data_IF_319917446344
#
_entry.id   IF_319917446344
#
_cell.length_a   1.000
_cell.length_b   1.000
_cell.length_c   1.000
_cell.angle_alpha   90.00
_cell.angle_beta   90.00
_cell.angle_gamma   90.00
#
_symmetry.space_group_name_H-M   'P 1'
#
loop_
_entity.id
_entity.type
_entity.pdbx_description
1 polymer ?
#
# COMPACT_ATOMS: atom_id res chain seq x y z
N UNK A 1 -44.23 -45.03 24.68
CA UNK A 1 -43.06 -45.45 23.66
C UNK A 1 -43.37 -43.69 22.92
N UNK A 2 -42.63 -42.37 23.51
CA UNK A 2 -42.67 -41.60 22.51
C UNK A 2 -41.12 -40.83 22.15
N UNK A 3 -40.95 -40.80 20.97
CA UNK A 3 -39.69 -40.43 20.63
C UNK A 3 -39.49 -38.92 20.80
N UNK A 4 -38.85 -38.44 21.06
CA UNK A 4 -38.15 -37.14 21.47
C UNK A 4 -37.50 -36.86 20.03
N UNK A 5 -37.95 -36.22 19.36
CA UNK A 5 -37.40 -35.51 18.18
C UNK A 5 -36.31 -34.18 18.64
N UNK A 6 -35.34 -34.09 18.07
CA UNK A 6 -34.66 -32.65 18.78
C UNK A 6 -34.81 -32.30 16.83
N UNK A 7 -35.05 -30.79 17.61
CA UNK A 7 -35.29 -29.57 16.78
C UNK A 7 -33.27 -28.68 16.50
N UNK A 8 -32.90 -29.54 15.64
CA UNK A 8 -31.86 -28.65 15.11
C UNK A 8 -32.16 -27.46 14.85
N UNK A 9 -31.12 -26.71 15.54
CA UNK A 9 -31.05 -25.05 15.54
C UNK A 9 -30.48 -24.65 13.74
N UNK A 10 -30.61 -24.43 13.02
CA UNK A 10 -30.09 -24.20 11.59
C UNK A 10 -30.37 -22.87 11.52
N UNK A 11 -29.82 -21.58 12.20
CA UNK A 11 -29.51 -20.49 12.02
C UNK A 11 -28.52 -19.93 11.55
N UNK A 12 -27.13 -20.58 11.62
CA UNK A 12 -25.98 -19.62 11.72
C UNK A 12 -24.79 -20.00 9.99
N UNK A 13 -25.62 -20.80 9.00
CA UNK A 13 -24.63 -21.22 8.49
C UNK A 13 -24.37 -20.10 6.96
N UNK A 14 -24.79 -18.37 7.27
CA UNK A 14 -24.98 -17.72 5.65
C UNK A 14 -23.77 -16.90 6.27
N UNK A 15 -23.72 -16.72 7.94
CA UNK A 15 -22.49 -15.19 8.28
C UNK A 15 -21.03 -16.30 7.94
N UNK A 16 -20.84 -17.01 8.00
CA UNK A 16 -19.06 -18.17 7.31
C UNK A 16 -18.89 -17.50 6.09
N UNK A 17 -19.43 -17.52 4.71
CA UNK A 17 -18.91 -17.20 3.26
C UNK A 17 -18.83 -15.58 3.25
N UNK A 18 -19.77 -15.09 4.23
CA UNK A 18 -19.35 -13.68 3.89
C UNK A 18 -18.33 -12.77 4.68
N UNK A 19 -17.95 -13.53 5.97
CA UNK A 19 -16.57 -12.84 6.69
C UNK A 19 -15.55 -13.39 5.67
N UNK A 20 -15.36 -14.55 4.79
CA UNK A 20 -14.63 -15.24 4.13
C UNK A 20 -14.57 -14.12 2.96
N UNK A 21 -15.40 -13.71 2.62
CA UNK A 21 -15.61 -12.96 0.81
C UNK A 21 -14.73 -11.62 1.60
N UNK A 22 -15.13 -10.94 2.79
CA UNK A 22 -14.94 -9.57 2.98
C UNK A 22 -13.26 -9.51 3.56
N UNK A 23 -12.82 -11.30 4.38
CA UNK A 23 -11.68 -11.10 4.24
C UNK A 23 -10.54 -10.93 2.91
N UNK A 24 -11.17 -11.86 1.92
CA UNK A 24 -10.48 -11.97 0.60
C UNK A 24 -10.53 -10.81 -0.28
N UNK A 25 -11.54 -9.30 0.25
CA UNK A 25 -11.70 -8.11 -0.52
C UNK A 25 -10.69 -6.97 -0.04
N UNK A 26 -10.24 -7.59 1.46
CA UNK A 26 -9.44 -6.35 2.47
C UNK A 26 -7.58 -6.52 1.71
N UNK A 27 -7.78 -7.69 1.16
CA UNK A 27 -5.91 -7.95 0.06
C UNK A 27 -5.72 -7.12 -1.12
N UNK A 28 -6.79 -6.53 -1.55
CA UNK A 28 -6.06 -6.08 -2.85
C UNK A 28 -5.72 -4.77 -3.00
N UNK A 29 -4.38 -4.65 -2.60
CA UNK A 29 -4.32 -3.57 -2.12
C UNK A 29 -3.29 -3.32 -3.28
N UNK A 30 -3.25 -1.73 -4.54
CA UNK A 30 -2.64 -1.69 -5.62
C UNK A 30 -0.97 -2.05 -5.34
N UNK A 31 -0.61 -2.98 -6.35
CA UNK A 31 1.15 -2.94 -5.62
C UNK A 31 1.80 -1.82 -6.27
N UNK A 32 2.18 -1.58 -5.45
CA UNK A 32 3.04 0.45 -5.20
C UNK A 32 4.06 -0.30 -6.41
N UNK A 33 4.67 0.40 -7.09
CA UNK A 33 5.55 0.40 -8.26
C UNK A 33 7.02 0.76 -7.13
N UNK A 34 8.00 -0.72 -7.61
CA UNK A 34 9.27 -0.34 -6.75
C UNK A 34 10.28 0.28 -8.06
N UNK A 35 10.98 1.30 -7.37
CA UNK A 35 12.20 1.84 -7.95
C UNK A 35 13.58 1.65 -7.66
N UNK A 36 14.45 1.41 -8.20
CA UNK A 36 15.91 0.93 -7.67
C UNK A 36 16.40 2.56 -6.96
N UNK A 37 16.99 2.33 -6.17
CA UNK A 37 17.42 3.23 -5.07
C UNK A 37 18.72 3.22 -5.45
N UNK A 38 19.80 4.73 -4.90
CA UNK A 38 21.03 4.85 -5.39
C UNK A 38 21.51 6.23 -3.97
N UNK A 39 22.75 5.70 -4.38
CA UNK A 39 23.49 6.94 -2.99
C UNK A 39 23.20 6.65 -1.50
N UNK A 40 23.10 7.53 -0.98
CA UNK A 40 22.82 7.22 0.57
C UNK A 40 22.68 8.97 0.84
N UNK A 41 21.70 9.39 2.22
CA UNK A 41 21.11 10.49 2.46
C UNK A 41 22.60 10.63 3.88
N UNK A 42 23.54 11.94 3.51
CA UNK A 42 24.36 12.21 4.66
C UNK A 42 23.14 13.16 5.08
N UNK A 43 23.52 13.29 6.34
CA UNK A 43 22.98 13.98 7.81
C UNK A 43 23.57 14.38 8.69
N UNK A 44 24.09 16.19 8.10
CA UNK A 44 25.07 16.97 9.10
C UNK A 44 24.52 16.98 10.26
N UNK A 45 23.14 17.44 10.65
CA UNK A 45 22.14 17.88 11.49
C UNK A 45 21.02 16.97 11.97
N UNK A 46 20.52 16.78 12.89
CA UNK A 46 19.65 16.19 13.21
C UNK A 46 18.20 16.51 13.00
N UNK A 47 18.38 18.02 13.02
CA UNK A 47 16.81 18.98 12.65
C UNK A 47 16.50 18.25 10.95
N UNK A 48 17.29 18.06 10.37
CA UNK A 48 16.40 17.22 8.94
C UNK A 48 15.43 16.18 8.99
N UNK A 49 16.07 15.32 10.18
CA UNK A 49 14.90 14.25 10.45
C UNK A 49 13.48 14.56 10.59
N UNK A 50 13.29 15.77 10.81
CA UNK A 50 11.74 16.77 11.34
C UNK A 50 11.44 17.18 9.84
N UNK A 51 11.77 16.66 8.75
CA UNK A 51 11.21 17.08 6.91
C UNK A 51 12.07 15.54 6.29
N UNK A 52 12.62 15.08 6.46
CA UNK A 52 13.28 13.92 5.51
C UNK A 52 13.23 12.51 6.72
N UNK A 53 12.39 11.48 6.72
CA UNK A 53 12.29 10.57 7.48
C UNK A 53 13.63 9.40 7.58
N UNK A 54 14.39 8.89 8.65
CA UNK A 54 15.26 8.59 9.07
C UNK A 54 15.68 7.55 7.99
N UNK A 55 14.68 6.38 7.44
CA UNK A 55 14.77 5.66 6.37
C UNK A 55 14.45 5.97 4.69
N UNK A 56 14.13 7.35 4.96
CA UNK A 56 13.99 7.78 3.24
C UNK A 56 15.04 7.09 2.32
N UNK A 57 14.79 6.87 1.18
CA UNK A 57 15.86 6.46 0.02
C UNK A 57 15.75 7.32 -0.71
N UNK A 58 16.39 7.69 -1.58
CA UNK A 58 16.90 8.44 -3.05
C UNK A 58 16.14 7.05 -4.02
N UNK A 59 14.92 7.34 -5.14
CA UNK A 59 14.72 6.74 -6.02
C UNK A 59 14.53 7.00 -7.07
N UNK A 60 15.52 5.99 -7.86
CA UNK A 60 15.00 6.33 -9.44
C UNK A 60 13.85 6.38 -10.67
N UNK A 61 13.38 7.20 -11.14
CA UNK A 61 12.21 7.14 -10.81
C UNK A 61 12.02 7.34 -12.72
N UNK A 62 13.07 7.67 -13.27
CA UNK A 62 13.56 7.51 -14.94
C UNK A 62 14.75 7.40 -15.26
N UNK A 63 14.94 7.29 -16.18
CA UNK A 63 16.25 6.72 -17.21
C UNK A 63 16.58 6.97 -18.73
N UNK A 64 18.05 7.57 -19.04
CA UNK A 64 17.96 7.27 -20.42
C UNK A 64 18.08 8.87 -20.79
N UNK A 65 18.73 9.67 -20.25
CA UNK A 65 18.58 11.18 -20.69
C UNK A 65 20.29 11.34 -20.27
N UNK A 66 20.57 11.91 -20.98
CA UNK A 66 21.79 13.06 -21.46
C UNK A 66 22.16 14.16 -20.08
N UNK A 67 20.74 14.84 -20.21
CA UNK A 67 20.57 16.43 -19.26
C UNK A 67 18.97 16.34 -18.74
N UNK A 68 18.54 16.05 -17.49
CA UNK A 68 17.57 16.77 -16.91
C UNK A 68 17.21 17.95 -16.27
N UNK A 69 16.73 18.38 -16.95
CA UNK A 69 16.41 19.91 -16.02
C UNK A 69 15.15 20.89 -16.04
N UNK A 70 14.69 21.53 -14.80
CA UNK A 70 13.32 21.78 -15.22
C UNK A 70 12.12 21.11 -15.03
N UNK A 71 12.53 20.18 -13.99
CA UNK A 71 11.03 19.75 -13.52
C UNK A 71 10.29 20.21 -13.07
N UNK A 72 8.89 20.07 -13.92
CA UNK A 72 7.41 20.53 -13.42
C UNK A 72 6.31 19.44 -12.89
N UNK A 73 5.92 19.81 -11.81
CA UNK A 73 5.11 18.95 -11.11
C UNK A 73 3.80 19.90 -11.35
N UNK A 74 2.53 19.09 -11.99
CA UNK A 74 1.29 19.40 -13.18
C UNK A 74 0.41 18.93 -11.35
N UNK A 75 0.09 19.71 -10.24
CA UNK A 75 -0.84 18.88 -9.52
C UNK A 75 -2.54 18.38 -10.27
N UNK A 76 -2.64 19.27 -11.00
CA UNK A 76 -4.79 18.71 -11.29
C UNK A 76 -3.99 17.34 -12.23
N UNK A 77 -2.50 16.72 -13.01
CA UNK A 77 -2.29 15.60 -13.53
C UNK A 77 -1.98 14.82 -12.77
N UNK A 78 -1.45 15.41 -11.74
CA UNK A 78 -0.08 14.64 -10.78
C UNK A 78 0.42 13.78 -11.36
N UNK A 79 1.44 14.54 -12.01
CA UNK A 79 2.68 14.20 -13.25
C UNK A 79 3.34 15.11 -13.39
N UNK A 80 4.51 14.64 -13.50
CA UNK A 80 6.28 15.24 -13.67
C UNK A 80 6.28 15.19 -14.95
N UNK A 81 6.52 16.73 -15.78
CA UNK A 81 7.22 16.84 -16.59
C UNK A 81 8.86 17.39 -17.13
#
# INVERSE_FOLDING_TARGET
MQHRFSKTNRRNRHYFPAALVLLLLANIAPAQKQYPTVGYIERLDSAINAIVSPGAKAEVIATGFDWSEGPLWIEKQQALL
#
